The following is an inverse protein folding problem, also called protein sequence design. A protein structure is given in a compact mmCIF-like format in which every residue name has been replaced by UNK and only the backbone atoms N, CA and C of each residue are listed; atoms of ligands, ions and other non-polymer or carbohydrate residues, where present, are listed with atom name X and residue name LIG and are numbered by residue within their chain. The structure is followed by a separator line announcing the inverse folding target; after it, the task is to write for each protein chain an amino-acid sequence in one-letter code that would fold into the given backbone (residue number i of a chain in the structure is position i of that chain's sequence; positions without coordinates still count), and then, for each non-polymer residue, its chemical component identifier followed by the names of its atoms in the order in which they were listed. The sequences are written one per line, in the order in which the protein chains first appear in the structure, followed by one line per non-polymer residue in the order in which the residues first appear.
data_IF_427426036439
#
_entry.id   IF_427426036439
#
_cell.length_a   1.000
_cell.length_b   1.000
_cell.length_c   1.000
_cell.angle_alpha   90.00
_cell.angle_beta   90.00
_cell.angle_gamma   90.00
#
_symmetry.space_group_name_H-M   'P 1'
#
loop_
_entity.id
_entity.type
_entity.pdbx_description
1 polymer ?
#
# COMPACT_ATOMS: atom_id res chain seq x y z
N UNK A 1 -53.22 26.64 12.19
CA UNK A 1 -51.94 26.69 11.52
C UNK A 1 -50.57 26.11 12.37
N UNK A 2 -50.25 24.63 12.42
CA UNK A 2 -49.09 23.62 12.81
C UNK A 2 -49.09 23.20 12.04
N UNK A 3 -49.48 22.36 11.37
CA UNK A 3 -49.12 20.98 10.28
C UNK A 3 -47.73 21.31 9.45
N UNK A 4 -47.57 21.91 9.41
CA UNK A 4 -46.00 22.49 8.31
C UNK A 4 -44.46 22.54 9.01
N UNK A 5 -44.30 22.15 10.45
CA UNK A 5 -43.25 22.52 11.13
C UNK A 5 -42.48 21.23 11.15
N UNK A 6 -43.42 20.24 10.70
CA UNK A 6 -42.60 19.21 11.01
C UNK A 6 -41.88 18.46 9.76
N UNK A 7 -41.81 19.19 8.58
CA UNK A 7 -41.72 18.79 7.07
C UNK A 7 -40.65 19.74 7.29
N UNK A 8 -40.27 20.35 7.58
CA UNK A 8 -39.00 21.41 7.84
C UNK A 8 -37.46 20.77 8.05
N UNK A 9 -37.91 20.25 9.81
CA UNK A 9 -36.79 19.04 10.53
C UNK A 9 -36.82 18.19 10.02
N UNK A 10 -37.31 17.22 9.42
CA UNK A 10 -36.95 16.07 9.05
C UNK A 10 -35.96 15.75 7.76
N UNK A 11 -35.95 16.78 6.71
CA UNK A 11 -34.98 16.77 6.04
C UNK A 11 -33.81 17.31 6.01
N UNK A 12 -33.07 17.59 7.12
CA UNK A 12 -31.82 18.29 7.59
C UNK A 12 -30.79 17.27 7.84
N UNK A 13 -30.98 16.04 8.39
CA UNK A 13 -30.57 15.34 8.77
C UNK A 13 -29.29 14.23 8.37
N UNK A 14 -29.43 14.24 6.83
CA UNK A 14 -28.90 12.61 6.22
C UNK A 14 -28.15 13.31 4.72
N UNK A 15 -26.79 14.55 5.06
CA UNK A 15 -26.42 14.81 3.99
C UNK A 15 -24.89 14.88 4.63
N UNK A 16 -24.55 14.71 5.35
CA UNK A 16 -22.81 14.60 5.90
C UNK A 16 -22.17 13.33 6.08
N UNK A 17 -22.11 12.22 5.75
CA UNK A 17 -21.36 11.15 5.98
C UNK A 17 -20.67 11.12 4.18
N UNK A 18 -19.61 12.19 4.17
CA UNK A 18 -18.84 12.24 3.90
C UNK A 18 -17.97 11.26 3.97
N UNK A 19 -17.94 10.09 3.66
CA UNK A 19 -16.88 9.28 3.63
C UNK A 19 -15.38 9.29 3.39
N UNK A 20 -14.87 9.52 4.23
CA UNK A 20 -13.49 9.71 4.67
C UNK A 20 -13.02 8.42 3.45
N UNK A 21 -12.40 8.96 1.95
CA UNK A 21 -11.81 7.71 1.47
C UNK A 21 -10.35 7.72 2.33
N UNK A 22 -10.02 6.41 2.30
CA UNK A 22 -8.98 6.04 3.13
C UNK A 22 -8.21 5.79 1.93
N UNK A 23 -7.75 6.98 1.37
CA UNK A 23 -6.46 6.45 0.39
C UNK A 23 -5.41 6.48 0.82
N UNK A 24 -4.28 5.64 0.09
CA UNK A 24 -3.03 6.07 0.56
C UNK A 24 -2.09 6.61 -0.04
N UNK A 25 -1.76 7.80 0.33
CA UNK A 25 -0.55 8.13 -0.56
C UNK A 25 0.78 8.57 -0.93
N UNK A 26 1.26 7.63 0.18
CA UNK A 26 2.94 6.67 0.09
C UNK A 26 3.25 6.08 -1.18
N UNK A 27 4.30 5.77 -1.55
CA UNK A 27 3.88 4.86 -2.67
C UNK A 27 4.66 3.53 -2.07
N UNK A 28 3.71 2.73 -2.48
CA UNK A 28 3.51 1.43 -2.20
C UNK A 28 3.27 0.03 -3.05
N UNK A 29 3.08 -1.24 -3.03
CA UNK A 29 2.54 -2.21 -3.98
C UNK A 29 1.94 -2.99 -3.27
N UNK A 30 1.28 -4.08 -3.39
CA UNK A 30 0.66 -5.67 -3.63
C UNK A 30 1.80 -6.45 -3.68
N UNK A 31 2.16 -7.45 -2.15
CA UNK A 31 2.58 -8.51 -3.11
C UNK A 31 2.50 -9.86 -1.90
N UNK A 32 1.83 -10.93 -2.11
CA UNK A 32 1.15 -11.89 -1.64
C UNK A 32 0.27 -11.55 -0.60
N UNK A 33 -0.75 -11.02 -1.42
CA UNK A 33 -1.75 -10.06 -0.24
C UNK A 33 -1.36 -9.36 1.06
N UNK A 34 0.12 -8.96 0.72
CA UNK A 34 0.15 -8.28 1.71
C UNK A 34 0.50 -6.51 1.21
N UNK A 35 0.34 -5.02 1.78
CA UNK A 35 0.31 -3.84 1.70
C UNK A 35 1.54 -3.95 1.94
N UNK A 36 3.01 -2.96 0.76
CA UNK A 36 3.80 -2.89 1.57
C UNK A 36 4.35 -1.25 0.85
N UNK A 37 4.71 -0.65 2.05
CA UNK A 37 4.92 0.92 2.35
C UNK A 37 6.37 0.88 1.37
N UNK A 38 6.60 1.55 0.41
CA UNK A 38 8.11 1.73 -0.46
C UNK A 38 8.56 2.56 0.77
N UNK A 39 9.94 2.73 1.27
CA UNK A 39 11.04 3.37 1.96
C UNK A 39 12.00 3.64 1.18
N UNK A 40 12.50 4.88 1.74
CA UNK A 40 13.57 5.74 0.27
C UNK A 40 14.87 4.86 1.12
N UNK A 41 15.23 3.49 2.29
CA UNK A 41 15.92 3.04 3.30
C UNK A 41 16.84 2.69 2.20
N UNK A 42 17.82 2.48 2.32
CA UNK A 42 18.41 1.55 1.49
C UNK A 42 19.35 0.22 1.87
N UNK A 43 19.56 -0.40 1.13
CA UNK A 43 19.98 -2.09 1.79
C UNK A 43 21.28 -1.96 1.07
N UNK A 44 21.95 -2.88 1.14
CA UNK A 44 22.92 -3.80 0.36
C UNK A 44 22.85 -4.65 -0.18
N UNK A 45 23.73 -5.08 -0.71
CA UNK A 45 23.01 -6.19 -1.87
C UNK A 45 23.41 -7.63 -1.32
N UNK A 46 24.08 -7.77 -0.52
CA UNK A 46 24.94 -9.05 0.37
C UNK A 46 23.28 -9.27 1.69
N UNK A 47 22.85 -8.20 1.46
CA UNK A 47 21.88 -8.91 1.98
C UNK A 47 19.95 -9.21 1.52
N UNK A 48 20.42 -9.38 0.15
CA UNK A 48 19.21 -10.09 -0.80
C UNK A 48 19.68 -11.04 -1.52
N UNK A 49 18.41 -11.90 -1.35
CA UNK A 49 18.73 -13.55 -1.27
C UNK A 49 18.23 -13.98 -2.98
N UNK A 50 17.51 -13.80 -3.37
CA UNK A 50 16.33 -13.85 -4.70
C UNK A 50 15.66 -12.86 -4.93
N UNK A 51 15.23 -13.09 -6.29
CA UNK A 51 14.08 -12.02 -6.62
C UNK A 51 12.87 -13.10 -6.66
N UNK A 52 11.54 -12.77 -5.93
CA UNK A 52 10.75 -13.30 -5.55
C UNK A 52 9.45 -12.36 -6.48
N UNK A 53 9.45 -11.35 -6.99
CA UNK A 53 8.65 -11.07 -7.52
C UNK A 53 8.82 -9.70 -8.87
N UNK A 54 8.03 -8.90 -9.19
CA UNK A 54 8.07 -7.74 -10.23
C UNK A 54 6.56 -7.17 -9.68
N UNK A 55 6.90 -5.99 -9.88
CA UNK A 55 5.63 -4.65 -10.08
C UNK A 55 5.08 -5.43 -11.82
N UNK A 56 3.93 -5.55 -11.93
CA UNK A 56 3.46 -6.17 -13.41
C UNK A 56 2.30 -5.29 -14.00
N UNK A 57 1.92 -3.89 -12.45
CA UNK A 57 0.69 -2.80 -12.97
C UNK A 57 1.09 -1.40 -12.74
N UNK A 58 0.96 -0.81 -12.72
CA UNK A 58 0.88 0.80 -11.87
C UNK A 58 -0.27 1.23 -12.03
N UNK A 59 -0.82 2.08 -10.81
CA UNK A 59 -2.29 2.11 -10.23
C UNK A 59 -2.06 3.51 -9.98
N UNK A 60 -3.15 4.26 -9.79
CA UNK A 60 -3.09 5.74 -9.15
C UNK A 60 -3.98 5.60 -7.74
N UNK A 61 -4.51 4.64 -7.13
CA UNK A 61 -4.96 4.73 -6.05
C UNK A 61 -4.08 3.36 -5.18
N UNK A 62 -4.80 3.23 -3.54
CA UNK A 62 -4.75 1.88 -3.20
C UNK A 62 -4.94 0.80 -4.14
N UNK A 63 -3.25 0.01 -3.71
CA UNK A 63 -3.10 -1.03 -4.46
C UNK A 63 -4.26 -1.91 -3.66
N UNK A 64 -4.41 -3.44 -4.80
CA UNK A 64 -5.74 -4.58 -4.44
C UNK A 64 -5.48 -5.31 -4.65
N UNK A 65 -4.34 -5.95 -5.81
CA UNK A 65 -3.83 -7.01 -6.46
C UNK A 65 -2.47 -7.02 -6.47
N UNK A 66 -1.70 -8.43 -6.16
CA UNK A 66 -0.59 -8.89 -6.35
C UNK A 66 0.39 -8.05 -7.62
N UNK A 67 1.35 -7.72 -6.98
CA UNK A 67 2.06 -6.88 -8.45
C UNK A 67 1.61 -5.74 -8.80
N UNK A 68 0.60 -4.92 -8.38
CA UNK A 68 0.17 -3.65 -8.39
C UNK A 68 1.62 -2.78 -7.52
N UNK A 69 1.56 -1.66 -8.14
CA UNK A 69 2.14 -0.55 -7.48
C UNK A 69 1.68 0.65 -7.93
N UNK A 70 1.93 1.36 -6.67
CA UNK A 70 1.69 3.03 -7.08
C UNK A 70 2.68 3.56 -6.31
N UNK A 71 3.32 4.34 -7.27
CA UNK A 71 4.76 5.46 -7.26
C UNK A 71 5.70 4.81 -7.29
N UNK A 72 5.82 3.66 -7.63
CA UNK A 72 7.05 2.48 -7.96
C UNK A 72 7.10 1.95 -9.91
N UNK A 73 7.69 1.77 -10.28
CA UNK A 73 7.77 1.66 -11.56
C UNK A 73 7.31 0.01 -11.80
N UNK A 74 6.71 0.01 -13.27
CA UNK A 74 6.53 -1.13 -13.72
C UNK A 74 7.83 -1.90 -14.09
N UNK A 75 7.81 -2.81 -13.62
CA UNK A 75 9.32 -4.05 -14.29
C UNK A 75 9.78 -3.81 -12.80
N UNK A 76 9.75 -3.10 -11.79
CA UNK A 76 10.80 -2.67 -10.78
C UNK A 76 10.62 -4.13 -9.48
N UNK A 77 11.58 -5.33 -9.75
CA UNK A 77 12.14 -6.00 -8.86
C UNK A 77 11.44 -6.29 -7.98
N UNK A 78 11.66 -7.24 -7.14
CA UNK A 78 11.05 -7.69 -5.43
C UNK A 78 11.92 -8.62 -5.19
N UNK A 79 12.36 -8.23 -3.79
CA UNK A 79 13.46 -9.60 -3.47
C UNK A 79 13.17 -9.64 -1.97
N UNK A 80 13.72 -11.20 -2.06
CA UNK A 80 13.69 -11.29 -0.26
C UNK A 80 15.19 -10.99 0.23
N UNK A 81 14.67 -10.64 1.72
CA UNK A 81 15.93 -9.81 2.57
C UNK A 81 16.21 -10.98 3.76
N UNK A 82 17.75 -11.24 3.29
CA UNK A 82 18.28 -12.42 4.56
C UNK A 82 17.97 -12.03 5.91
N UNK A 83 17.38 -13.20 6.44
CA UNK A 83 17.25 -13.08 7.82
C UNK A 83 15.84 -12.00 8.11
N UNK A 84 15.89 -11.62 7.41
CA UNK A 84 14.20 -10.79 7.51
C UNK A 84 12.95 -12.01 6.88
N UNK A 85 12.89 -13.07 7.15
CA UNK A 85 12.06 -14.07 6.68
C UNK A 85 10.51 -13.44 6.94
N UNK A 86 9.71 -14.25 5.68
CA UNK A 86 8.42 -14.20 5.38
C UNK A 86 7.89 -15.60 6.51
N UNK A 87 8.43 -15.60 7.53
CA UNK A 87 8.30 -16.92 8.27
C UNK A 87 7.89 -16.79 9.76
N UNK A 88 6.44 -16.95 9.98
CA UNK A 88 5.74 -16.94 11.67
C UNK A 88 5.49 -15.79 12.36
N UNK A 89 5.05 -14.42 10.91
CA UNK A 89 4.60 -13.32 11.31
C UNK A 89 4.65 -12.08 12.27
N UNK A 90 6.30 -12.25 12.28
CA UNK A 90 6.84 -10.99 12.61
C UNK A 90 8.08 -10.60 12.35
N UNK A 91 8.45 -9.87 10.81
CA UNK A 91 8.67 -8.89 10.36
C UNK A 91 8.31 -8.99 8.76
N UNK A 92 8.26 -7.86 8.67
CA UNK A 92 7.71 -7.62 7.41
C UNK A 92 8.65 -6.73 6.44
N UNK A 93 9.41 -6.91 5.46
CA UNK A 93 10.18 -6.48 4.68
C UNK A 93 10.45 -6.99 3.51
N UNK A 94 10.44 -6.28 2.69
CA UNK A 94 10.55 -6.94 1.15
C UNK A 94 11.83 -5.79 0.60
N UNK A 95 12.58 -6.32 0.07
CA UNK A 95 13.54 -5.07 -0.77
C UNK A 95 13.04 -4.83 -2.30
N UNK A 96 12.94 -3.76 -2.85
CA UNK A 96 12.82 -3.55 -4.40
C UNK A 96 14.00 -2.64 -4.97
N UNK A 97 14.17 -3.00 -6.28
CA UNK A 97 15.10 -1.84 -7.43
C UNK A 97 15.30 -0.47 -7.78
N UNK A 98 15.55 0.36 -7.78
CA UNK A 98 15.39 1.63 -8.25
C UNK A 98 16.73 2.61 -8.18
N UNK A 99 16.63 2.64 -9.55
CA UNK A 99 17.95 3.31 -10.17
C UNK A 99 19.66 2.50 -9.29
N UNK A 100 19.22 1.30 -9.52
CA UNK A 100 20.74 0.24 -9.72
C UNK A 100 20.74 -0.09 -8.21
N UNK A 101 19.94 0.19 -7.44
CA UNK A 101 19.94 0.88 -5.90
C UNK A 101 18.84 0.17 -5.34
N UNK A 102 19.38 -0.98 -3.98
CA UNK A 102 18.29 -1.74 -3.34
C UNK A 102 17.39 -0.97 -2.30
N UNK A 103 16.26 -0.50 -2.16
CA UNK A 103 15.51 -0.28 -1.07
C UNK A 103 14.91 -1.29 -0.62
N UNK A 104 14.17 -0.61 1.11
CA UNK A 104 13.63 -1.15 1.68
C UNK A 104 11.78 -1.14 1.35
N UNK A 105 10.91 -1.88 1.71
CA UNK A 105 9.51 -1.79 1.91
C UNK A 105 9.17 -2.35 2.72
N UNK A 106 7.94 -1.51 3.73
CA UNK A 106 7.78 -2.24 5.01
C UNK A 106 6.28 -2.58 5.01
N UNK A 107 6.20 -3.70 6.00
CA UNK A 107 4.45 -3.79 5.80
C UNK A 107 3.79 -3.33 6.05
N UNK A 108 2.45 -2.33 4.94
CA UNK A 108 1.54 -1.58 5.72
C UNK A 108 0.51 -2.66 6.90
N UNK A 109 0.59 -2.20 8.55
CA UNK A 109 -0.46 -2.67 9.47
C UNK A 109 -1.24 -1.55 9.69
N UNK A 110 -2.58 -2.37 9.27
CA UNK A 110 -3.84 -1.80 9.11
C UNK A 110 -4.40 -1.72 10.58
#
# INVERSE_FOLDING_TARGET
MLKNLFALLGLGIILVLSGCSNKMDSPHFMWNDMIYIATYEPIVEEEIIEVIGTISRVVEGTVKESGEGKGIAQGTRLYQIKGREISSGKIGYIAYEMDDTFYIASKYHQ
#
